data_IF_921002754299
#
_entry.id   IF_921002754299
#
_cell.length_a   1.000
_cell.length_b   1.000
_cell.length_c   1.000
_cell.angle_alpha   90.00
_cell.angle_beta   90.00
_cell.angle_gamma   90.00
#
_symmetry.space_group_name_H-M   'P 1'
#
loop_
_entity.id
_entity.type
_entity.pdbx_description
1 polymer ?
#
# COMPACT_ATOMS: atom_id res chain seq x y z
N UNK A 1 -12.19 10.25 -7.56
CA UNK A 1 -12.07 9.64 -5.76
C UNK A 1 -10.72 8.73 -5.88
N UNK A 2 -9.62 9.11 -5.74
CA UNK A 2 -8.25 9.05 -5.32
C UNK A 2 -8.38 8.00 -4.33
N UNK A 3 -7.66 6.74 -4.72
CA UNK A 3 -7.85 5.30 -3.91
C UNK A 3 -6.62 6.03 -2.78
N UNK A 4 -6.64 6.07 -1.36
CA UNK A 4 -5.90 6.51 -0.39
C UNK A 4 -5.43 4.65 -0.31
N UNK A 5 -3.83 4.87 -0.46
CA UNK A 5 -3.54 3.42 0.16
C UNK A 5 -2.47 3.38 1.16
N UNK A 6 -3.03 2.96 1.99
CA UNK A 6 -2.37 2.74 3.51
C UNK A 6 -1.31 1.57 3.74
N UNK A 7 0.32 1.51 3.17
CA UNK A 7 1.57 0.92 2.88
C UNK A 7 1.16 0.30 4.05
N UNK A 8 1.80 -0.85 4.32
CA UNK A 8 2.00 -1.52 5.12
C UNK A 8 0.88 -1.76 6.25
N UNK A 9 -0.50 -1.15 6.10
CA UNK A 9 -1.65 -1.53 7.00
C UNK A 9 -2.42 -2.76 6.74
N UNK A 10 -2.41 -3.95 7.13
CA UNK A 10 -3.61 -4.98 6.60
C UNK A 10 -5.22 -4.22 5.98
N UNK A 11 -5.71 -2.94 7.03
CA UNK A 11 -7.01 -2.69 7.19
C UNK A 11 -6.89 -1.36 7.71
N UNK A 12 -6.10 -0.42 7.09
CA UNK A 12 -6.29 0.74 7.19
C UNK A 12 -7.38 1.51 7.72
N UNK A 13 -8.94 1.39 7.12
CA UNK A 13 -10.00 2.03 7.09
C UNK A 13 -10.27 1.51 8.60
N UNK A 14 -10.62 0.55 8.85
CA UNK A 14 -10.38 -0.07 10.16
C UNK A 14 -9.84 0.07 11.40
N UNK A 15 -8.82 0.29 11.11
CA UNK A 15 -7.50 1.27 12.03
C UNK A 15 -7.55 2.28 12.51
N UNK A 16 -8.22 3.30 11.07
CA UNK A 16 -8.16 4.02 11.20
C UNK A 16 -9.97 4.92 11.98
N UNK A 17 -10.65 4.12 11.61
CA UNK A 17 -11.90 4.04 12.96
C UNK A 17 -11.94 3.98 13.89
N UNK A 18 -11.00 3.01 14.74
CA UNK A 18 -10.55 2.81 16.06
C UNK A 18 -9.89 4.03 16.63
N UNK A 19 -9.28 4.70 15.66
CA UNK A 19 -8.44 5.93 16.26
C UNK A 19 -8.98 6.83 16.09
N UNK A 20 -10.17 7.15 15.62
CA UNK A 20 -11.11 8.03 15.32
C UNK A 20 -11.80 8.00 16.58
N UNK A 21 -12.52 6.94 17.10
CA UNK A 21 -13.66 6.41 17.99
C UNK A 21 -12.48 6.46 19.16
N UNK A 22 -10.84 6.14 19.36
CA UNK A 22 -10.82 6.92 20.61
C UNK A 22 -10.11 8.19 20.96
N UNK A 23 -10.68 9.13 20.36
CA UNK A 23 -10.68 10.60 20.14
C UNK A 23 -11.69 11.15 21.31
N UNK A 24 -12.90 10.27 21.36
CA UNK A 24 -14.02 10.29 22.00
C UNK A 24 -14.42 9.41 23.32
N UNK A 25 -14.01 8.26 22.84
CA UNK A 25 -14.33 6.95 23.95
C UNK A 25 -12.88 6.19 24.21
N UNK A 26 -13.15 5.86 25.24
CA UNK A 26 -12.06 5.17 26.48
C UNK A 26 -11.72 3.38 25.62
N UNK A 27 -10.49 3.07 25.77
CA UNK A 27 -10.10 2.00 25.55
C UNK A 27 -11.42 0.72 25.38
N UNK A 28 -11.82 0.51 26.68
CA UNK A 28 -12.36 -0.80 27.23
C UNK A 28 -13.98 -0.27 25.91
N UNK A 29 -14.38 1.21 26.29
CA UNK A 29 -15.80 0.79 25.33
C UNK A 29 -15.58 0.89 23.97
N UNK A 30 -14.41 1.42 23.25
CA UNK A 30 -14.18 0.85 21.95
C UNK A 30 -13.76 -0.52 21.58
N UNK A 31 -13.37 -1.21 22.83
CA UNK A 31 -13.18 -2.58 22.83
C UNK A 31 -14.37 -3.64 22.35
N UNK A 32 -15.52 -3.07 23.13
CA UNK A 32 -16.74 -3.50 23.31
C UNK A 32 -17.51 -3.47 22.19
N UNK A 33 -17.77 -1.88 21.40
CA UNK A 33 -18.13 -1.90 20.06
C UNK A 33 -17.69 -2.68 18.97
N UNK A 34 -16.87 -2.87 18.85
CA UNK A 34 -15.75 -3.13 17.94
C UNK A 34 -15.43 -4.73 18.04
N UNK A 35 -15.70 -5.11 19.14
CA UNK A 35 -15.99 -7.07 20.09
C UNK A 35 -14.06 -7.57 19.80
N UNK A 36 -13.49 -6.52 19.74
CA UNK A 36 -11.99 -6.63 19.77
C UNK A 36 -11.36 -6.57 21.60
N UNK A 37 -9.79 -6.95 21.74
CA UNK A 37 -9.57 -6.89 22.62
C UNK A 37 -8.78 -6.25 22.87
N UNK A 38 -8.83 -5.05 24.24
CA UNK A 38 -8.34 -3.72 24.31
C UNK A 38 -6.78 -3.29 23.79
N UNK A 39 -5.95 -4.85 24.22
CA UNK A 39 -4.48 -4.65 23.68
C UNK A 39 -4.58 -4.56 21.95
N UNK A 40 -5.33 -5.20 21.22
CA UNK A 40 -5.69 -4.87 19.60
C UNK A 40 -5.84 -3.48 19.15
N UNK A 41 -7.14 -3.03 20.13
CA UNK A 41 -7.45 -1.51 19.83
C UNK A 41 -6.11 -0.53 20.01
N UNK A 42 -5.34 -0.35 21.23
CA UNK A 42 -4.18 -0.33 21.08
C UNK A 42 -3.20 -0.11 20.32
N UNK A 43 -3.21 -1.28 19.46
CA UNK A 43 -2.21 -1.42 18.54
C UNK A 43 -2.34 -1.23 17.10
N UNK A 44 -3.87 -1.00 16.81
CA UNK A 44 -4.51 -0.55 16.09
C UNK A 44 -4.61 1.11 15.72
N UNK A 45 -4.83 1.30 17.12
CA UNK A 45 -4.04 2.99 17.16
C UNK A 45 -2.70 3.55 16.84
N UNK A 46 -2.01 2.64 17.66
CA UNK A 46 -0.58 2.75 17.33
C UNK A 46 0.02 2.73 16.02
N UNK A 47 -0.76 1.61 15.16
CA UNK A 47 -0.66 1.61 13.93
C UNK A 47 -0.57 2.77 12.79
N UNK A 48 -1.85 3.56 12.97
CA UNK A 48 -2.23 4.78 12.39
C UNK A 48 -1.50 5.98 12.95
N UNK A 49 -0.93 5.91 13.85
CA UNK A 49 -0.05 7.02 14.69
C UNK A 49 1.43 6.76 13.67
N UNK A 50 1.50 5.70 13.77
CA UNK A 50 3.13 5.89 12.83
C UNK A 50 2.99 5.63 11.13
N UNK A 51 1.56 5.32 11.04
CA UNK A 51 1.53 5.54 9.39
C UNK A 51 1.84 6.65 8.74
N UNK A 52 3.14 6.43 7.69
CA UNK A 52 3.29 7.39 6.65
C UNK A 52 2.48 7.30 5.80
N UNK A 53 1.36 8.33 5.22
CA UNK A 53 0.70 9.07 3.78
C UNK A 53 1.60 9.13 2.77
N UNK A 54 1.50 8.70 2.07
CA UNK A 54 2.46 9.30 0.90
C UNK A 54 1.38 9.76 -0.46
N UNK A 55 1.33 10.32 -0.98
CA UNK A 55 0.71 10.79 -2.27
C UNK A 55 1.45 10.41 -3.84
N UNK A 56 0.52 9.38 -3.97
CA UNK A 56 0.58 8.90 -5.20
C UNK A 56 0.11 9.59 -6.10
N UNK A 57 0.84 9.94 -7.27
CA UNK A 57 0.71 10.98 -8.39
C UNK A 57 1.41 9.95 -9.89
N UNK A 58 0.31 9.05 -10.19
CA UNK A 58 0.70 9.00 -11.57
C UNK A 58 0.58 9.66 -12.76
N UNK A 59 2.22 9.88 -12.86
CA UNK A 59 2.74 10.91 -14.06
C UNK A 59 2.37 9.87 -15.39
N UNK A 60 1.59 10.20 -16.11
CA UNK A 60 1.09 9.42 -17.43
C UNK A 60 1.67 8.71 -17.55
N UNK A 61 2.07 7.61 -18.30
CA UNK A 61 2.57 6.18 -18.88
C UNK A 61 1.78 5.34 -19.61
N UNK A 62 0.70 5.56 -19.88
CA UNK A 62 -0.24 4.80 -20.49
C UNK A 62 0.08 4.42 -21.75
N UNK A 63 1.00 4.60 -22.58
CA UNK A 63 1.82 4.33 -23.70
C UNK A 63 3.44 3.35 -23.45
N UNK A 64 3.74 3.58 -22.65
CA UNK A 64 4.97 2.91 -22.10
C UNK A 64 4.83 1.21 -21.66
N UNK A 65 3.57 1.40 -20.96
CA UNK A 65 2.97 0.25 -20.44
C UNK A 65 2.46 -1.17 -21.29
N UNK A 66 1.56 -0.27 -22.29
CA UNK A 66 1.46 -1.78 -23.19
C UNK A 66 2.04 -1.94 -24.02
N UNK A 67 3.48 -1.46 -24.67
CA UNK A 67 4.78 -2.07 -24.67
C UNK A 67 5.00 -3.38 -24.20
N UNK A 68 5.32 -3.04 -22.88
CA UNK A 68 5.48 -4.51 -22.08
C UNK A 68 4.41 -5.46 -21.97
N UNK A 69 2.88 -5.08 -22.21
CA UNK A 69 2.31 -6.06 -22.48
C UNK A 69 2.29 -6.70 -23.34
N UNK A 70 2.42 -6.11 -24.58
CA UNK A 70 2.35 -6.63 -26.25
C UNK A 70 3.52 -7.55 -26.22
N UNK A 71 4.70 -7.79 -25.67
CA UNK A 71 5.76 -8.78 -25.74
C UNK A 71 5.55 -9.70 -24.89
N UNK A 72 4.21 -9.80 -23.86
CA UNK A 72 4.32 -11.22 -23.36
C UNK A 72 2.87 -11.85 -24.06
N UNK A 73 2.62 -11.92 -25.31
CA UNK A 73 2.70 -13.08 -26.34
C UNK A 73 3.67 -13.39 -26.51
N UNK A 74 3.29 -14.67 -26.34
CA UNK A 74 4.96 -15.83 -26.50
C UNK A 74 5.95 -15.82 -26.00
N UNK A 75 5.84 -16.09 -24.77
CA UNK A 75 7.59 -16.89 -23.90
C UNK A 75 7.17 -18.47 -24.70
N UNK A 76 8.12 -18.66 -25.50
CA UNK A 76 8.86 -19.86 -25.73
C UNK A 76 9.31 -20.37 -25.11
N UNK A 77 8.52 -21.55 -24.26
CA UNK A 77 9.00 -22.61 -23.36
C UNK A 77 10.63 -23.18 -24.20
N UNK A 78 11.02 -22.69 -23.29
CA UNK A 78 12.82 -23.05 -23.52
C UNK A 78 14.07 -22.53 -23.82
N UNK A 79 14.30 -21.09 -24.14
CA UNK A 79 15.46 -20.39 -24.21
C UNK A 79 15.74 -19.57 -23.00
N UNK A 80 17.05 -19.72 -22.68
CA UNK A 80 18.00 -19.02 -21.79
C UNK A 80 17.71 -17.88 -21.73
N UNK A 81 17.75 -17.65 -19.83
CA UNK A 81 17.13 -16.20 -19.32
C UNK A 81 18.18 -15.27 -19.99
N UNK A 82 17.95 -14.32 -20.56
CA UNK A 82 18.59 -13.33 -20.71
C UNK A 82 18.12 -12.10 -20.41
N UNK A 83 18.20 -11.48 -19.28
CA UNK A 83 17.93 -10.14 -18.49
C UNK A 83 18.06 -9.07 -20.15
N UNK A 84 17.25 -8.34 -19.90
CA UNK A 84 16.96 -6.74 -21.14
C UNK A 84 18.16 -5.99 -20.59
N UNK A 85 19.07 -5.92 -21.07
CA UNK A 85 19.74 -4.79 -20.32
C UNK A 85 19.06 -2.80 -20.32
N UNK A 86 18.79 -2.57 -18.96
CA UNK A 86 18.09 -1.04 -19.02
C UNK A 86 19.17 -0.03 -19.46
N UNK A 87 18.74 0.94 -20.19
CA UNK A 87 19.60 1.90 -20.30
C UNK A 87 19.86 2.29 -19.09
N UNK A 88 21.14 2.35 -18.96
CA UNK A 88 21.96 3.34 -17.25
C UNK A 88 21.98 5.01 -18.36
N UNK A 89 20.93 5.29 -17.93
CA UNK A 89 20.96 6.56 -17.97
C UNK A 89 20.93 7.41 -16.04
N UNK A 90 21.63 7.15 -15.54
CA UNK A 90 21.84 8.14 -14.62
C UNK A 90 23.30 8.95 -14.20
N UNK A 91 22.86 10.53 -14.03
CA UNK A 91 24.18 11.29 -13.56
C UNK A 91 24.76 10.25 -13.01
N UNK A 92 26.01 10.67 -13.18
CA UNK A 92 27.49 10.63 -12.28
C UNK A 92 27.47 11.47 -11.14
N UNK A 93 28.30 11.42 -9.88
CA UNK A 93 28.64 12.74 -9.18
C UNK A 93 29.46 13.22 -10.11
#
# INVERSE_FOLDING_TARGET
MQAVIYAGLRNGERDQRIHDALVYKHVVEVAKEFQLAPNTIRAAAKRIQNAVVFELCLLGGGAANAYWQSRRGLFPEGGPWRLPELPRHLPKP
#
